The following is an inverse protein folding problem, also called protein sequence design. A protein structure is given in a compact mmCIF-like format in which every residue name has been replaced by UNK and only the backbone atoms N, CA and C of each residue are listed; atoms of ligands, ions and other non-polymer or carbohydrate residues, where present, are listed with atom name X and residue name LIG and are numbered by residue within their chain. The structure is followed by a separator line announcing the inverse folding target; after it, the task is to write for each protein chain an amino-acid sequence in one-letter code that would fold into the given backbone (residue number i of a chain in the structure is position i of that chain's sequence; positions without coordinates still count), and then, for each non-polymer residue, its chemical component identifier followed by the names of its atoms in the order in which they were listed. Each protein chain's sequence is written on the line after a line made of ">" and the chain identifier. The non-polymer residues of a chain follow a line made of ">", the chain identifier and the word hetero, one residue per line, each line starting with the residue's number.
data_IF_141785899448
#
_entry.id   IF_141785899448
#
_cell.length_a   1.000
_cell.length_b   1.000
_cell.length_c   1.000
_cell.angle_alpha   90.00
_cell.angle_beta   90.00
_cell.angle_gamma   90.00
#
_symmetry.space_group_name_H-M   'P 1'
#
loop_
_entity.id
_entity.type
_entity.pdbx_description
1 polymer ?
#
# COMPACT_ATOMS: atom_id res chain seq x y z
N UNK A 1 4.96 46.11 -1.40
CA UNK A 1 6.46 45.53 -0.99
C UNK A 1 6.26 43.64 -0.93
N UNK A 2 6.51 43.07 -1.64
CA UNK A 2 6.93 41.63 -1.66
C UNK A 2 6.56 40.54 -2.83
N UNK A 3 6.92 41.43 -4.05
CA UNK A 3 6.71 40.24 -5.74
C UNK A 3 7.73 39.15 -5.25
N UNK A 4 7.60 37.94 -5.53
CA UNK A 4 8.30 36.61 -5.13
C UNK A 4 9.21 36.79 -7.11
N UNK A 5 10.37 36.50 -6.80
CA UNK A 5 11.39 36.59 -8.03
C UNK A 5 10.90 34.72 -8.26
N UNK A 6 10.47 34.38 -9.36
CA UNK A 6 10.14 33.20 -9.95
C UNK A 6 11.87 33.23 -10.60
N UNK A 7 12.81 32.51 -10.66
CA UNK A 7 13.77 32.22 -11.03
C UNK A 7 13.85 31.94 -12.02
N UNK A 8 13.71 32.36 -13.17
CA UNK A 8 13.99 31.90 -15.07
C UNK A 8 15.80 30.79 -15.13
N UNK A 9 14.82 29.56 -15.19
CA UNK A 9 15.74 28.73 -15.58
C UNK A 9 16.51 29.14 -16.75
N UNK A 10 18.26 29.59 -16.25
CA UNK A 10 18.72 29.39 -17.51
C UNK A 10 18.72 28.31 -18.69
N UNK A 11 19.21 28.98 -19.93
CA UNK A 11 19.53 28.07 -21.06
C UNK A 11 20.50 26.57 -20.56
N UNK A 12 21.51 27.36 -20.03
CA UNK A 12 22.85 26.59 -19.47
C UNK A 12 22.21 25.46 -18.46
N UNK A 13 21.16 25.40 -17.52
CA UNK A 13 20.97 24.88 -16.77
C UNK A 13 20.29 23.91 -16.88
N UNK A 14 18.90 24.38 -18.48
CA UNK A 14 18.66 23.15 -19.21
C UNK A 14 19.73 22.27 -20.02
N UNK A 15 20.81 22.93 -20.54
CA UNK A 15 21.68 21.80 -21.30
C UNK A 15 22.34 21.04 -20.45
N UNK A 16 22.79 21.53 -19.26
CA UNK A 16 23.47 20.58 -18.04
C UNK A 16 22.64 19.41 -17.52
N UNK A 17 21.31 19.93 -17.40
CA UNK A 17 20.28 18.95 -17.45
C UNK A 17 19.70 17.84 -18.36
N UNK A 18 19.92 17.75 -19.43
CA UNK A 18 20.05 17.58 -20.65
C UNK A 18 20.46 16.21 -20.98
N UNK A 19 22.11 16.78 -20.37
CA UNK A 19 23.47 16.07 -20.69
C UNK A 19 23.84 15.23 -19.62
N UNK A 20 22.87 15.55 -18.18
CA UNK A 20 22.92 14.65 -17.20
C UNK A 20 22.16 13.38 -17.23
N UNK A 21 21.21 13.29 -18.26
CA UNK A 21 19.55 12.75 -18.30
C UNK A 21 20.48 11.50 -19.50
N UNK A 22 21.04 12.25 -20.61
CA UNK A 22 21.77 11.67 -21.66
C UNK A 22 23.14 10.60 -21.08
N UNK A 23 23.75 11.18 -20.23
CA UNK A 23 24.67 10.57 -19.67
C UNK A 23 24.08 8.99 -18.52
N UNK A 24 23.18 9.07 -18.54
CA UNK A 24 22.44 8.40 -17.08
C UNK A 24 21.82 7.22 -17.79
N UNK A 25 21.38 7.68 -18.97
CA UNK A 25 20.93 6.30 -20.08
C UNK A 25 21.50 5.77 -20.95
N UNK A 26 23.22 6.23 -21.05
CA UNK A 26 23.93 4.90 -21.03
C UNK A 26 25.04 4.58 -19.61
N UNK A 27 24.85 4.86 -18.57
CA UNK A 27 25.71 4.42 -17.46
C UNK A 27 24.73 3.53 -16.92
N UNK A 28 23.13 4.02 -16.60
CA UNK A 28 22.05 2.93 -15.87
C UNK A 28 21.40 2.36 -17.08
N UNK A 29 21.21 2.09 -18.36
CA UNK A 29 20.35 1.85 -19.31
C UNK A 29 19.08 0.87 -19.11
N UNK A 30 19.37 -0.25 -18.07
CA UNK A 30 18.18 -0.92 -17.67
C UNK A 30 17.27 -0.17 -16.68
N UNK A 31 17.72 0.97 -15.67
CA UNK A 31 17.29 1.26 -14.56
C UNK A 31 16.65 2.90 -15.31
N UNK A 32 16.74 3.38 -16.24
CA UNK A 32 16.41 4.34 -17.58
C UNK A 32 15.14 3.96 -18.22
N UNK A 33 15.26 2.74 -18.52
CA UNK A 33 14.12 1.94 -19.21
C UNK A 33 12.96 1.58 -18.43
N UNK A 34 13.21 1.16 -17.18
CA UNK A 34 12.32 0.69 -16.27
C UNK A 34 11.53 2.55 -15.98
N UNK A 35 12.54 3.08 -15.54
CA UNK A 35 12.03 4.91 -14.90
C UNK A 35 11.05 5.57 -16.51
N UNK A 36 11.43 5.67 -17.65
CA UNK A 36 10.97 5.69 -18.96
C UNK A 36 9.23 5.22 -19.02
N UNK A 37 9.42 3.76 -19.02
CA UNK A 37 8.35 2.73 -18.98
C UNK A 37 7.10 3.14 -17.91
N UNK A 38 7.37 3.74 -16.62
CA UNK A 38 6.64 4.04 -15.70
C UNK A 38 6.54 4.89 -15.49
N UNK A 39 6.70 6.48 -16.36
CA UNK A 39 6.41 7.49 -16.33
C UNK A 39 5.07 7.43 -17.84
N UNK A 40 5.06 6.29 -18.73
CA UNK A 40 4.10 6.31 -19.75
C UNK A 40 2.92 5.15 -19.15
N UNK A 41 3.14 4.64 -18.11
CA UNK A 41 2.42 3.47 -17.48
C UNK A 41 1.63 4.93 -16.70
N UNK A 42 2.03 5.59 -16.13
CA UNK A 42 1.31 6.61 -15.03
C UNK A 42 0.80 7.42 -15.88
N UNK A 43 1.16 8.17 -17.29
CA UNK A 43 0.45 8.99 -17.72
C UNK A 43 -0.52 8.19 -18.17
N UNK A 44 -0.58 6.78 -19.07
CA UNK A 44 -1.78 6.17 -19.34
C UNK A 44 -2.74 6.01 -18.17
N UNK A 45 -2.60 5.92 -16.90
CA UNK A 45 -3.69 5.74 -15.92
C UNK A 45 -3.81 6.96 -15.26
N UNK A 46 -2.87 8.16 -15.70
CA UNK A 46 -3.82 9.71 -15.35
C UNK A 46 -5.08 10.00 -16.81
N UNK A 47 -4.85 9.30 -17.55
CA UNK A 47 -5.25 8.99 -18.82
C UNK A 47 -6.77 8.61 -18.96
N UNK A 48 -6.61 7.34 -18.45
CA UNK A 48 -7.64 6.66 -18.29
C UNK A 48 -8.74 7.09 -17.22
N UNK A 49 -8.00 8.00 -15.59
CA UNK A 49 -8.92 8.43 -14.51
C UNK A 49 -9.79 9.51 -14.92
N UNK A 50 -9.14 10.14 -16.51
CA UNK A 50 -9.68 11.06 -17.00
C UNK A 50 -10.66 10.94 -18.11
N UNK A 51 -10.81 9.63 -18.65
CA UNK A 51 -11.75 8.73 -19.71
C UNK A 51 -13.11 8.97 -19.36
N UNK A 52 -14.59 8.57 -20.07
CA UNK A 52 -15.33 8.33 -20.03
C UNK A 52 -15.40 6.97 -19.65
N UNK A 53 -14.13 5.90 -19.97
CA UNK A 53 -14.25 4.66 -19.84
C UNK A 53 -15.40 3.81 -18.85
N UNK A 54 -15.61 2.51 -18.71
CA UNK A 54 -16.57 2.11 -17.49
C UNK A 54 -15.73 1.66 -16.37
N UNK A 55 -16.10 2.23 -15.25
CA UNK A 55 -15.25 2.23 -13.70
C UNK A 55 -14.66 0.91 -14.06
N UNK A 56 -15.11 -0.36 -14.42
CA UNK A 56 -14.71 -1.69 -13.79
C UNK A 56 -13.86 -2.10 -14.76
N UNK A 57 -13.95 -1.62 -16.46
CA UNK A 57 -13.07 -2.07 -17.14
C UNK A 57 -11.66 -0.62 -17.14
N UNK A 58 -12.09 0.73 -16.65
CA UNK A 58 -10.85 1.44 -16.40
C UNK A 58 -10.23 0.58 -14.94
N UNK A 59 -11.04 0.21 -13.92
CA UNK A 59 -9.81 -0.93 -12.77
C UNK A 59 -9.31 -2.06 -13.38
N UNK A 60 -9.76 -2.81 -14.72
CA UNK A 60 -9.37 -3.79 -15.09
C UNK A 60 -7.39 -3.37 -15.73
N UNK A 61 -8.05 -2.50 -16.44
CA UNK A 61 -6.76 -2.03 -17.26
C UNK A 61 -5.80 -1.34 -16.61
N UNK A 62 -6.15 -0.80 -15.13
CA UNK A 62 -5.03 0.09 -14.23
C UNK A 62 -4.19 -1.42 -13.45
N UNK A 63 -4.96 -2.33 -12.93
CA UNK A 63 -4.13 -3.40 -12.67
C UNK A 63 -3.37 -4.26 -13.03
N UNK A 64 -3.70 -4.05 -14.78
CA UNK A 64 -2.92 -5.00 -15.35
C UNK A 64 -1.37 -4.21 -15.86
N UNK A 65 -1.31 -2.62 -15.62
CA UNK A 65 -0.41 -1.59 -15.65
C UNK A 65 0.06 -1.81 -14.77
N UNK A 66 -0.21 -1.61 -13.51
CA UNK A 66 0.16 -1.89 -11.96
C UNK A 66 1.18 -3.10 -11.99
N UNK A 67 0.40 -4.32 -12.50
CA UNK A 67 1.36 -5.66 -12.45
C UNK A 67 2.20 -5.62 -13.42
N UNK A 68 2.32 -5.01 -14.53
CA UNK A 68 3.54 -5.01 -15.11
C UNK A 68 4.02 -4.19 -14.66
N UNK A 69 4.27 -3.13 -13.92
CA UNK A 69 5.17 -1.68 -13.33
C UNK A 69 5.60 -2.63 -12.20
N UNK A 70 4.90 -2.87 -11.59
CA UNK A 70 5.35 -3.73 -10.36
C UNK A 70 6.75 -5.07 -11.18
N UNK A 71 6.36 -5.43 -11.78
CA UNK A 71 7.03 -6.36 -12.18
C UNK A 71 8.71 -5.99 -12.59
N UNK A 72 8.39 -4.98 -13.38
CA UNK A 72 9.92 -3.86 -13.95
C UNK A 72 10.26 -3.24 -12.71
N UNK A 73 9.50 -2.46 -11.55
CA UNK A 73 10.81 -2.12 -10.20
C UNK A 73 10.98 -2.86 -9.24
N UNK A 74 9.88 -4.22 -9.35
CA UNK A 74 10.43 -5.15 -8.62
C UNK A 74 11.66 -5.76 -8.73
N UNK A 75 11.81 -5.96 -10.23
CA UNK A 75 13.05 -6.15 -10.99
C UNK A 75 14.63 -6.34 -10.50
N UNK A 76 14.41 -4.71 -10.26
CA UNK A 76 15.60 -3.44 -10.44
C UNK A 76 16.49 -3.94 -9.25
N UNK A 77 17.81 -3.91 -9.37
CA UNK A 77 19.12 -4.26 -8.69
C UNK A 77 18.92 -4.18 -7.18
N UNK A 78 19.11 -4.15 -6.45
CA UNK A 78 19.53 -3.79 -5.09
C UNK A 78 20.79 -2.03 -4.77
N UNK A 79 20.06 -1.22 -3.93
CA UNK A 79 20.80 0.23 -4.11
C UNK A 79 22.33 -0.26 -4.32
N UNK A 80 22.74 -1.35 -3.47
CA UNK A 80 24.14 -1.35 -3.20
C UNK A 80 24.83 -1.69 -4.48
N UNK A 81 24.31 -2.50 -5.84
CA UNK A 81 24.59 -2.89 -6.96
C UNK A 81 24.39 -1.63 -7.80
N UNK A 82 23.65 -0.91 -7.81
CA UNK A 82 23.05 -0.48 -8.00
C UNK A 82 24.21 1.06 -8.22
N UNK A 83 24.80 1.07 -7.04
CA UNK A 83 25.92 2.36 -6.59
C UNK A 83 27.40 1.89 -7.39
N UNK A 84 27.62 0.84 -7.80
CA UNK A 84 28.60 -0.02 -8.30
C UNK A 84 28.58 0.18 -9.83
N UNK A 85 27.60 0.72 -10.73
CA UNK A 85 26.95 0.99 -12.38
C UNK A 85 27.83 2.28 -12.24
N UNK A 86 28.15 3.17 -11.59
CA UNK A 86 28.77 4.46 -11.71
C UNK A 86 30.08 4.78 -11.02
N UNK A 87 30.83 5.47 -12.09
CA UNK A 87 32.33 5.12 -12.16
C UNK A 87 32.97 6.52 -11.84
N UNK A 88 32.36 7.54 -11.35
CA UNK A 88 32.35 8.93 -10.20
C UNK A 88 31.93 9.10 -9.02
N UNK A 89 31.79 9.77 -8.11
CA UNK A 89 30.93 9.86 -7.05
C UNK A 89 29.88 10.39 -7.24
N UNK A 90 29.62 11.59 -8.65
CA UNK A 90 28.18 11.88 -9.30
C UNK A 90 27.44 11.22 -9.74
N UNK A 91 28.22 10.32 -10.66
CA UNK A 91 27.47 9.43 -10.99
C UNK A 91 26.91 8.11 -9.95
N UNK A 92 27.14 8.00 -8.95
CA UNK A 92 26.73 7.07 -8.06
C UNK A 92 25.61 7.43 -7.57
N UNK A 93 25.63 9.25 -7.20
CA UNK A 93 24.42 10.06 -6.70
C UNK A 93 23.66 10.25 -7.87
N UNK A 94 23.79 10.34 -8.73
CA UNK A 94 22.82 10.48 -10.40
C UNK A 94 21.92 9.02 -10.07
N UNK A 95 22.68 7.99 -10.27
CA UNK A 95 22.27 6.71 -10.42
C UNK A 95 21.46 6.51 -9.36
N UNK A 96 21.77 6.80 -8.31
CA UNK A 96 20.82 6.76 -6.91
C UNK A 96 19.38 7.62 -6.63
N UNK A 97 20.04 8.39 -7.07
CA UNK A 97 18.46 9.65 -7.35
C UNK A 97 17.65 8.89 -8.19
N UNK A 98 18.03 8.28 -9.32
CA UNK A 98 17.24 8.05 -10.38
C UNK A 98 16.62 6.59 -9.77
N UNK A 99 17.04 5.66 -9.16
CA UNK A 99 16.34 4.23 -8.69
C UNK A 99 15.44 5.14 -7.48
N UNK A 100 16.23 6.04 -6.65
CA UNK A 100 14.99 6.32 -5.96
C UNK A 100 13.70 6.93 -6.45
N UNK A 101 13.60 7.93 -7.94
CA UNK A 101 12.99 8.15 -8.53
C UNK A 101 11.99 6.94 -9.18
N UNK A 102 12.12 5.54 -9.44
CA UNK A 102 11.77 4.33 -10.00
C UNK A 102 10.58 4.72 -8.61
N UNK A 103 11.11 3.84 -7.85
CA UNK A 103 9.91 3.54 -6.43
C UNK A 103 9.28 4.77 -6.41
N UNK A 104 10.00 5.88 -5.99
CA UNK A 104 8.62 7.37 -5.65
C UNK A 104 7.88 7.09 -6.82
N UNK A 105 8.06 7.02 -8.01
CA UNK A 105 7.03 7.15 -9.14
C UNK A 105 5.66 6.06 -9.06
N UNK A 106 6.28 5.02 -8.57
CA UNK A 106 5.91 3.31 -8.90
C UNK A 106 4.65 4.08 -7.42
N UNK A 107 5.47 4.42 -6.20
CA UNK A 107 4.16 5.25 -5.22
C UNK A 107 3.13 6.16 -5.11
N UNK A 108 4.06 7.36 -6.46
CA UNK A 108 3.27 7.56 -6.67
C UNK A 108 2.06 7.58 -7.62
N UNK A 109 1.97 6.73 -8.16
CA UNK A 109 1.18 5.92 -9.22
C UNK A 109 0.03 5.28 -8.27
N UNK A 110 0.34 4.55 -7.11
CA UNK A 110 -0.68 4.17 -6.08
C UNK A 110 -1.08 5.21 -5.39
N UNK A 111 -0.89 6.11 -5.01
CA UNK A 111 -1.46 6.82 -4.31
C UNK A 111 -2.58 7.68 -5.37
N UNK A 112 -2.16 8.16 -6.37
CA UNK A 112 -3.01 9.18 -7.29
C UNK A 112 -4.60 7.72 -7.35
N UNK A 113 -4.09 6.40 -7.89
CA UNK A 113 -5.13 5.86 -7.78
C UNK A 113 -5.76 5.72 -6.14
N UNK A 114 -5.48 5.64 -5.05
CA UNK A 114 -6.48 5.72 -4.10
C UNK A 114 -6.60 7.08 -3.65
N UNK A 115 -6.08 8.18 -4.26
CA UNK A 115 -6.09 9.17 -3.74
C UNK A 115 -7.87 9.83 -3.90
N UNK A 116 -8.81 9.61 -4.83
CA UNK A 116 -10.01 9.44 -5.00
C UNK A 116 -11.42 8.17 -5.08
N UNK A 117 -10.72 7.05 -4.63
CA UNK A 117 -11.46 5.55 -4.66
C UNK A 117 -10.52 4.98 -3.70
N UNK A 118 -11.57 4.28 -2.60
CA UNK A 118 -10.39 3.32 -1.82
C UNK A 118 -10.73 2.21 -2.30
N UNK A 119 -11.81 1.69 -3.40
CA UNK A 119 -11.86 0.24 -3.90
C UNK A 119 -10.60 -0.26 -4.30
N UNK A 120 -9.81 1.36 -4.86
CA UNK A 120 -8.67 0.79 -5.40
C UNK A 120 -7.58 0.38 -4.43
N UNK A 121 -7.96 0.22 -3.01
CA UNK A 121 -6.63 -0.41 -2.66
C UNK A 121 -6.57 -1.96 -2.70
N UNK A 122 -7.89 -2.42 -3.25
CA UNK A 122 -7.53 -3.89 -3.83
C UNK A 122 -6.39 -4.05 -4.47
N UNK A 123 -5.80 -3.15 -5.27
CA UNK A 123 -4.27 -3.02 -5.93
C UNK A 123 -3.59 -3.75 -4.93
N UNK A 124 -3.28 -3.56 -3.49
CA UNK A 124 -2.40 -3.68 -2.38
C UNK A 124 -2.84 -5.23 -1.81
N UNK A 125 -3.92 -5.96 -1.99
CA UNK A 125 -4.14 -7.19 -2.21
C UNK A 125 -3.31 -8.48 -3.18
N UNK A 126 -3.66 -8.09 -4.44
CA UNK A 126 -3.19 -8.37 -5.40
C UNK A 126 -1.59 -8.28 -5.46
N UNK A 127 -1.00 -6.87 -4.63
CA UNK A 127 -0.04 -6.41 -4.63
C UNK A 127 1.34 -7.43 -3.33
N UNK A 128 0.40 -8.10 -2.60
CA UNK A 128 0.76 -8.88 -1.32
C UNK A 128 0.90 -10.12 -1.73
N UNK A 129 -0.05 -10.58 -3.10
CA UNK A 129 0.10 -11.89 -3.87
C UNK A 129 1.33 -11.79 -4.55
N UNK A 130 1.63 -11.25 -5.39
CA UNK A 130 3.00 -11.08 -5.97
C UNK A 130 4.03 -11.76 -6.00
N UNK A 131 4.55 -10.67 -4.23
CA UNK A 131 5.28 -10.67 -3.08
C UNK A 131 5.94 -11.92 -2.70
N UNK A 132 4.45 -13.18 -2.76
CA UNK A 132 4.66 -13.72 -1.98
C UNK A 132 4.79 -15.16 -3.01
N UNK A 133 5.02 -14.72 -4.76
CA UNK A 133 5.13 -15.69 -5.47
C UNK A 133 6.62 -15.65 -5.72
N UNK A 134 7.82 -14.60 -5.74
CA UNK A 134 8.86 -14.38 -6.07
C UNK A 134 9.86 -14.15 -4.43
N UNK A 135 10.56 -15.45 -4.11
CA UNK A 135 10.85 -15.40 -2.50
C UNK A 135 12.70 -14.51 -3.01
N UNK A 136 12.63 -13.37 -2.99
CA UNK A 136 13.40 -12.82 -2.90
C UNK A 136 13.56 -11.21 -2.15
N UNK A 137 14.52 -10.62 -1.73
CA UNK A 137 14.73 -9.32 -1.09
C UNK A 137 12.94 -7.79 -1.42
N UNK A 138 12.31 -8.30 -2.55
CA UNK A 138 11.39 -7.74 -2.61
C UNK A 138 10.53 -7.57 -1.51
N UNK A 139 10.33 -8.52 -1.04
CA UNK A 139 9.30 -8.66 0.35
C UNK A 139 9.39 -7.51 0.75
N UNK A 140 10.50 -7.02 1.33
CA UNK A 140 11.10 -6.12 2.09
C UNK A 140 10.44 -4.68 1.50
N UNK A 141 10.75 -4.19 0.31
CA UNK A 141 10.15 -3.13 -0.44
C UNK A 141 8.70 -2.88 -0.66
N UNK A 142 8.19 -3.99 -1.53
CA UNK A 142 6.97 -3.82 -1.57
C UNK A 142 5.86 -3.84 -0.27
N UNK A 143 6.34 -4.52 0.95
CA UNK A 143 5.85 -4.38 2.07
C UNK A 143 5.81 -2.51 2.78
N UNK A 144 7.27 -1.84 2.27
CA UNK A 144 7.21 -0.66 2.47
C UNK A 144 6.05 0.25 2.06
N UNK A 145 6.29 0.02 0.53
CA UNK A 145 5.04 0.35 -0.55
C UNK A 145 3.96 0.34 -0.05
N UNK A 146 3.57 -1.09 -0.03
CA UNK A 146 1.84 -1.58 0.71
C UNK A 146 1.99 -0.02 2.38
N UNK A 147 2.49 -0.25 3.11
CA UNK A 147 2.58 0.37 4.18
C UNK A 147 2.58 1.94 4.06
N UNK A 148 2.68 2.71 3.07
CA UNK A 148 3.08 3.71 2.56
C UNK A 148 1.63 4.21 2.63
N UNK A 149 1.24 3.72 1.11
CA UNK A 149 0.09 3.58 0.59
C UNK A 149 -1.56 3.30 1.62
N UNK A 150 -1.15 2.65 2.26
CA UNK A 150 -2.44 2.33 3.70
C UNK A 150 -2.26 3.80 4.61
N UNK A 151 -0.75 3.91 4.93
CA UNK A 151 -0.98 5.47 5.78
C UNK A 151 -1.28 6.38 4.91
N UNK A 152 -1.12 6.80 3.51
CA UNK A 152 -1.75 7.83 2.82
C UNK A 152 -3.51 7.76 3.04
N UNK A 153 -3.60 6.41 2.46
CA UNK A 153 -5.50 6.19 2.60
C UNK A 153 -5.94 6.35 4.00
N UNK A 154 -5.29 5.80 5.00
CA UNK A 154 -6.01 5.85 6.52
C UNK A 154 -6.00 7.52 7.00
N UNK A 155 -5.20 8.64 6.19
CA UNK A 155 -5.26 10.03 6.56
C UNK A 155 -6.32 10.57 5.29
N UNK A 156 -6.84 10.04 4.04
CA UNK A 156 -7.58 10.42 3.62
C UNK A 156 -9.04 10.13 4.04
N UNK A 157 -9.20 8.95 4.47
CA UNK A 157 -9.92 8.38 4.91
C UNK A 157 -11.20 9.75 5.93
N UNK A 158 -10.23 9.90 6.68
CA UNK A 158 -11.22 11.24 7.74
C UNK A 158 -11.68 11.82 6.91
N UNK A 159 -11.39 12.55 5.17
CA UNK A 159 -12.31 13.46 4.62
C UNK A 159 -13.78 12.76 3.49
N UNK A 160 -13.92 11.39 3.90
CA UNK A 160 -14.62 10.99 3.37
C UNK A 160 -16.24 10.79 4.13
N UNK A 161 -17.35 10.65 3.25
CA UNK A 161 -18.47 10.30 4.31
C UNK A 161 -18.94 8.93 4.11
N UNK A 162 -18.28 8.49 3.54
CA UNK A 162 -18.72 6.64 3.59
C UNK A 162 -17.44 6.18 2.97
N UNK A 163 -16.21 5.47 3.63
CA UNK A 163 -15.22 4.45 3.00
C UNK A 163 -16.07 3.31 3.09
N UNK A 164 -16.16 2.64 1.31
CA UNK A 164 -15.82 1.63 0.62
C UNK A 164 -14.42 1.15 0.44
N UNK A 165 -13.82 -0.31 0.88
CA UNK A 165 -12.62 -0.56 1.15
C UNK A 165 -12.89 -2.46 1.27
N UNK A 166 -13.28 -3.09 0.12
CA UNK A 166 -13.49 -4.52 0.57
C UNK A 166 -12.66 -5.50 0.65
N UNK A 167 -11.53 -5.05 0.03
CA UNK A 167 -10.58 -5.88 0.59
C UNK A 167 -9.24 -6.01 1.76
N UNK A 168 -9.84 -5.02 2.57
CA UNK A 168 -9.32 -5.19 4.11
C UNK A 168 -9.37 -6.24 4.81
N UNK A 169 -10.45 -7.19 4.39
CA UNK A 169 -10.19 -8.28 5.25
C UNK A 169 -9.14 -9.10 5.32
N UNK A 170 -8.97 -9.55 3.36
CA UNK A 170 -8.15 -10.43 3.21
C UNK A 170 -6.52 -9.80 3.06
N UNK A 171 -6.39 -8.39 2.63
CA UNK A 171 -5.28 -7.68 2.88
C UNK A 171 -4.71 -7.60 4.12
N UNK A 172 -5.68 -8.21 5.44
CA UNK A 172 -5.46 -8.18 7.14
C UNK A 172 -4.65 -9.36 6.82
N UNK A 173 -5.10 -10.38 6.95
CA UNK A 173 -5.18 -11.61 6.16
C UNK A 173 -3.32 -12.16 5.94
N UNK A 174 -2.90 -11.13 4.84
CA UNK A 174 -1.91 -11.20 4.21
C UNK A 174 -0.24 -10.50 5.71
N UNK A 175 -1.04 -9.58 5.74
CA UNK A 175 -0.14 -8.75 6.74
C UNK A 175 -0.17 -9.09 7.89
N UNK A 176 -1.45 -10.09 8.29
CA UNK A 176 -1.05 -10.43 9.73
C UNK A 176 0.00 -11.86 9.87
N UNK A 177 0.24 -12.49 8.27
CA UNK A 177 1.14 -13.53 8.18
C UNK A 177 2.72 -12.57 8.15
N UNK A 178 3.18 -11.53 7.82
CA UNK A 178 4.09 -10.90 7.68
C UNK A 178 4.37 -10.23 8.90
N UNK A 179 3.43 -9.69 9.88
CA UNK A 179 3.73 -9.52 11.20
C UNK A 179 4.66 -10.42 11.92
N UNK A 180 4.41 -11.93 11.26
CA UNK A 180 5.36 -12.83 11.92
C UNK A 180 6.61 -13.38 11.15
N UNK A 181 6.75 -12.49 10.29
CA UNK A 181 8.24 -12.58 9.95
C UNK A 181 9.41 -12.98 10.72
N UNK A 182 10.36 -13.51 9.61
CA UNK A 182 11.80 -13.88 10.36
C UNK A 182 12.76 -12.84 10.44
N UNK A 183 12.21 -11.72 9.30
CA UNK A 183 13.28 -10.56 9.26
C UNK A 183 12.52 -9.58 10.19
N UNK A 184 13.43 -8.42 10.58
CA UNK A 184 12.31 -7.77 11.67
C UNK A 184 12.37 -6.26 11.01
N UNK A 185 12.66 -5.79 10.20
CA UNK A 185 12.11 -5.03 8.66
C UNK A 185 10.67 -5.33 8.44
N UNK A 186 10.94 -6.68 7.98
CA UNK A 186 9.61 -6.77 7.26
C UNK A 186 8.30 -6.77 7.92
N UNK A 187 8.91 -7.46 9.31
CA UNK A 187 7.68 -7.30 10.94
C UNK A 187 7.13 -6.00 11.25
N UNK A 188 8.09 -5.00 11.02
CA UNK A 188 8.03 -3.65 11.45
C UNK A 188 6.76 -3.29 10.38
N UNK A 189 7.17 -3.16 9.24
CA UNK A 189 6.46 -2.54 7.93
C UNK A 189 5.09 -3.22 7.78
N UNK A 190 4.90 -4.54 8.34
CA UNK A 190 3.63 -5.06 8.13
C UNK A 190 3.23 -4.87 9.40
N UNK A 191 3.45 -4.57 10.72
CA UNK A 191 2.58 -4.09 12.05
C UNK A 191 2.50 -2.28 11.46
N UNK A 192 3.30 -1.42 10.70
CA UNK A 192 2.98 -0.35 10.20
C UNK A 192 1.55 -0.57 9.58
N UNK A 193 1.66 -0.75 8.21
CA UNK A 193 0.71 -1.07 7.66
C UNK A 193 -0.35 -2.04 8.01
N UNK A 194 -0.57 -2.64 8.79
CA UNK A 194 -1.54 -3.28 9.77
C UNK A 194 -1.98 -2.39 10.50
N UNK A 195 -1.86 -1.10 11.36
CA UNK A 195 -2.40 0.11 12.07
C UNK A 195 -2.94 0.46 11.43
N UNK A 196 -2.48 1.02 9.86
CA UNK A 196 -3.09 1.95 8.97
C UNK A 196 -4.14 1.72 8.95
N UNK A 197 -4.36 -0.24 7.95
CA UNK A 197 -5.68 -1.02 7.89
C UNK A 197 -6.30 -1.52 8.71
N UNK A 198 -6.10 -1.14 9.83
CA UNK A 198 -7.08 -1.30 11.21
C UNK A 198 -8.16 0.12 11.38
N UNK A 199 -7.32 1.02 11.28
CA UNK A 199 -7.22 2.70 11.23
C UNK A 199 -8.70 3.19 9.83
N UNK A 200 -8.47 2.02 8.71
CA UNK A 200 -9.35 2.39 7.53
C UNK A 200 -10.54 1.63 7.90
N UNK A 201 -10.57 0.50 8.29
CA UNK A 201 -11.54 -0.49 9.24
C UNK A 201 -12.67 0.32 9.88
N UNK A 202 -12.15 0.96 10.74
CA UNK A 202 -12.26 1.90 11.80
C UNK A 202 -13.59 2.87 11.21
N UNK A 203 -12.88 3.19 10.58
CA UNK A 203 -13.80 4.75 10.06
C UNK A 203 -14.98 3.97 8.96
N UNK A 204 -14.81 2.83 8.67
CA UNK A 204 -15.25 2.53 7.66
C UNK A 204 -16.82 1.46 8.54
N UNK A 205 -16.54 1.15 9.41
CA UNK A 205 -17.82 0.29 10.55
C UNK A 205 -18.20 1.81 10.91
N UNK A 206 -17.75 2.98 11.46
CA UNK A 206 -18.47 4.66 11.73
C UNK A 206 -19.62 4.90 11.04
N UNK A 207 -19.56 4.82 9.39
CA UNK A 207 -20.19 5.45 8.60
C UNK A 207 -21.64 4.18 8.46
N UNK A 208 -21.12 3.17 8.72
CA UNK A 208 -22.40 1.80 8.72
C UNK A 208 -23.17 2.16 10.47
N UNK A 209 -22.43 2.29 11.47
CA UNK A 209 -24.17 3.19 12.46
C UNK A 209 -24.32 4.32 12.48
N UNK A 210 -23.61 5.32 12.31
CA UNK A 210 -24.14 6.34 11.50
C UNK A 210 -25.28 5.94 10.81
N UNK A 211 -25.24 5.31 10.09
CA UNK A 211 -26.66 5.32 8.72
C UNK A 211 -27.46 4.43 9.27
N UNK A 212 -27.17 3.39 10.63
CA UNK A 212 -28.21 2.90 10.99
C UNK A 212 -28.84 3.22 12.08
N UNK A 213 -27.85 4.34 12.41
CA UNK A 213 -28.69 5.44 13.80
C UNK A 213 -29.42 6.42 13.13
N UNK A 214 -29.38 7.50 11.67
CA UNK A 214 -30.27 8.40 10.99
C UNK A 214 -31.70 7.87 10.70
N UNK A 215 -31.82 6.26 10.36
CA UNK A 215 -33.32 6.10 10.37
C UNK A 215 -33.78 6.41 11.39
N UNK A 216 -33.46 7.23 12.40
CA UNK A 216 -34.78 7.46 13.57
C UNK A 216 -34.45 8.40 14.17
N UNK A 217 -33.76 9.43 13.65
CA UNK A 217 -33.56 10.89 14.04
C UNK A 217 -33.25 12.14 13.00
N UNK A 218 -34.42 12.84 12.72
CA UNK A 218 -34.89 13.95 12.21
C UNK A 218 -33.68 15.20 13.07
N UNK A 219 -33.09 15.51 12.29
CA UNK A 219 -32.43 17.18 12.25
C UNK A 219 -31.79 17.53 13.17
N UNK A 220 -30.33 17.85 12.84
CA UNK A 220 -29.63 18.80 13.00
C UNK A 220 -28.86 18.55 14.70
N UNK A 221 -27.58 18.53 14.32
CA UNK A 221 -26.47 18.97 14.88
C UNK A 221 -24.71 18.93 14.56
N UNK A 222 -24.48 20.35 14.21
CA UNK A 222 -22.57 19.56 14.20
C UNK A 222 -22.30 18.80 14.81
N UNK A 223 -22.04 17.95 14.53
CA UNK A 223 -21.13 16.68 15.42
C UNK A 223 -19.69 16.82 15.78
N UNK A 224 -18.96 17.74 16.03
CA UNK A 224 -17.23 17.65 15.70
C UNK A 224 -16.55 15.89 16.14
N UNK A 225 -16.28 15.64 14.99
CA UNK A 225 -15.59 14.33 14.60
C UNK A 225 -14.51 13.76 16.44
N UNK A 226 -14.85 12.80 16.93
CA UNK A 226 -13.71 12.57 17.77
C UNK A 226 -12.57 12.60 17.30
N UNK A 227 -11.50 13.03 18.48
CA UNK A 227 -10.40 12.95 18.14
C UNK A 227 -9.86 11.10 18.64
N UNK A 228 -9.80 10.17 17.99
CA UNK A 228 -9.54 8.83 19.32
C UNK A 228 -8.49 8.10 17.81
N UNK A 229 -8.18 8.44 16.98
CA UNK A 229 -7.66 7.17 16.13
C UNK A 229 -5.72 7.68 16.58
N UNK A 230 -5.60 8.77 17.57
CA UNK A 230 -4.33 9.30 18.16
C UNK A 230 -3.76 8.53 19.57
N UNK A 231 -4.67 7.80 19.95
CA UNK A 231 -4.74 7.34 21.12
C UNK A 231 -4.08 5.94 21.40
N UNK A 232 -2.97 5.26 21.90
CA UNK A 232 -2.43 4.42 22.02
C UNK A 232 -2.42 2.78 21.19
N UNK A 233 -2.50 3.10 19.73
CA UNK A 233 -1.79 1.85 19.19
C UNK A 233 -0.48 1.95 18.33
N UNK A 234 0.55 1.69 19.58
CA UNK A 234 1.96 1.69 19.25
C UNK A 234 2.12 0.09 18.47
N UNK A 235 2.63 0.69 16.60
CA UNK A 235 3.25 -0.75 16.29
C UNK A 235 3.61 -1.49 16.19
N UNK A 236 4.41 -1.36 17.99
CA UNK A 236 5.47 -2.69 18.81
C UNK A 236 3.84 -3.65 18.99
N UNK A 237 3.23 -3.37 19.42
CA UNK A 237 2.45 -4.49 20.06
C UNK A 237 1.81 -5.31 18.72
N UNK A 238 2.14 -5.39 17.53
CA UNK A 238 1.24 -6.21 16.99
C UNK A 238 2.47 -7.15 16.73
N UNK A 239 3.92 -6.34 16.52
CA UNK A 239 5.11 -7.24 16.09
C UNK A 239 4.81 -8.67 17.00
N UNK A 240 5.07 -9.71 16.23
CA UNK A 240 5.05 -11.26 16.37
C UNK A 240 4.04 -11.66 17.43
N UNK A 241 3.22 -10.72 17.84
CA UNK A 241 2.32 -11.45 18.67
C UNK A 241 1.09 -11.89 18.48
N UNK A 242 0.41 -13.29 17.72
CA UNK A 242 -0.77 -13.31 17.26
C UNK A 242 -1.79 -13.42 17.90
N UNK A 243 -1.80 -13.30 19.10
CA UNK A 243 -3.13 -13.22 20.11
C UNK A 243 -3.65 -12.05 19.64
N UNK A 244 -2.68 -10.57 20.03
CA UNK A 244 -2.79 -9.48 19.61
C UNK A 244 -2.95 -8.98 18.63
N UNK A 245 -2.68 -9.72 17.30
CA UNK A 245 -3.07 -9.67 16.25
C UNK A 245 -4.71 -9.88 15.77
N UNK A 246 -4.96 -11.55 16.38
CA UNK A 246 -6.25 -11.84 16.41
C UNK A 246 -7.50 -10.87 17.01
N UNK A 247 -7.01 -10.91 18.42
CA UNK A 247 -7.65 -9.63 19.10
C UNK A 247 -8.19 -8.51 18.46
N UNK A 248 -6.91 -7.55 17.99
CA UNK A 248 -7.04 -6.29 16.96
C UNK A 248 -8.29 -6.22 16.09
N UNK A 249 -7.61 -7.03 14.97
CA UNK A 249 -8.47 -7.60 13.83
C UNK A 249 -9.76 -8.12 14.43
N UNK A 250 -10.53 -9.25 15.10
CA UNK A 250 -11.54 -9.48 15.37
C UNK A 250 -12.32 -8.54 16.34
N UNK A 251 -11.90 -7.14 16.56
CA UNK A 251 -12.59 -6.34 17.65
C UNK A 251 -12.84 -4.85 15.96
N UNK A 252 -11.67 -5.46 15.97
CA UNK A 252 -11.78 -3.82 14.44
C UNK A 252 -12.49 -4.09 13.40
N UNK A 253 -12.28 -5.71 12.72
CA UNK A 253 -13.08 -5.58 11.32
C UNK A 253 -14.54 -6.08 11.25
N UNK A 254 -15.48 -5.42 10.41
CA UNK A 254 -16.85 -6.14 10.48
C UNK A 254 -16.86 -7.35 10.04
N UNK A 255 -18.24 -7.91 10.52
CA UNK A 255 -18.56 -9.01 10.14
C UNK A 255 -18.31 -9.88 8.56
N UNK A 256 -18.37 -8.74 7.30
CA UNK A 256 -17.63 -9.02 6.21
C UNK A 256 -16.26 -9.43 6.13
N UNK A 257 -15.35 -8.51 6.36
CA UNK A 257 -14.20 -8.65 6.05
C UNK A 257 -13.30 -9.52 7.46
N UNK A 258 -14.32 -9.35 8.54
CA UNK A 258 -13.71 -10.62 9.40
C UNK A 258 -13.91 -12.58 8.74
N UNK A 259 -14.95 -12.65 8.10
CA UNK A 259 -14.96 -13.37 7.48
C UNK A 259 -13.81 -13.84 6.09
N UNK A 260 -13.94 -12.65 5.23
CA UNK A 260 -12.79 -12.42 4.37
C UNK A 260 -11.67 -12.87 4.72
N UNK A 261 -11.07 -12.03 5.76
CA UNK A 261 -9.92 -12.47 6.86
C UNK A 261 -9.61 -14.00 7.44
N UNK A 262 -10.93 -14.76 7.57
CA UNK A 262 -10.63 -16.11 7.85
C UNK A 262 -10.67 -16.80 6.77
N UNK A 263 -11.10 -16.73 5.89
CA UNK A 263 -11.56 -17.41 4.58
C UNK A 263 -10.23 -17.64 4.19
N UNK A 264 -9.41 -16.31 4.14
CA UNK A 264 -7.78 -15.94 3.19
C UNK A 264 -7.06 -17.02 4.35
N UNK A 265 -7.17 -16.59 5.82
CA UNK A 265 -5.64 -17.97 6.61
C UNK A 265 -6.49 -19.23 6.67
N UNK A 266 -7.64 -19.84 6.32
CA UNK A 266 -8.19 -21.21 5.93
C UNK A 266 -7.32 -21.45 4.46
N UNK A 267 -7.39 -20.50 3.55
CA UNK A 267 -6.81 -21.16 2.06
C UNK A 267 -5.73 -20.92 2.07
N UNK A 268 -4.87 -20.11 2.92
CA UNK A 268 -3.26 -20.54 3.39
C UNK A 268 -3.15 -21.66 4.10
N UNK A 269 -4.02 -22.78 4.91
CA UNK A 269 -3.60 -24.15 5.43
C UNK A 269 -3.05 -24.90 5.06
N UNK A 270 -3.62 -24.76 3.11
CA UNK A 270 -3.13 -25.43 1.80
C UNK A 270 -1.70 -25.27 1.59
N UNK A 271 -1.20 -24.45 2.10
CA UNK A 271 0.30 -23.45 1.29
C UNK A 271 1.15 -24.72 1.81
N UNK A 272 2.18 -24.90 0.50
CA UNK A 272 3.40 -25.92 1.00
C UNK A 272 4.42 -25.51 1.66
N UNK A 273 4.32 -24.57 2.28
CA UNK A 273 5.11 -23.62 3.33
C UNK A 273 4.63 -24.08 4.69
N UNK A 274 5.17 -25.02 5.46
CA UNK A 274 4.55 -25.71 6.49
C UNK A 274 4.63 -24.44 7.73
N UNK A 275 5.61 -23.36 7.22
CA UNK A 275 5.79 -22.14 8.33
C UNK A 275 4.61 -21.35 8.28
N UNK A 276 4.38 -21.00 6.82
CA UNK A 276 3.05 -19.58 6.74
C UNK A 276 2.11 -20.48 7.04
N UNK A 277 1.77 -21.84 6.59
CA UNK A 277 0.53 -22.73 7.03
C UNK A 277 0.16 -22.74 8.56
N UNK A 278 1.42 -22.80 9.44
CA UNK A 278 1.44 -22.81 10.93
C UNK A 278 1.16 -21.26 11.60
N UNK A 279 1.48 -20.82 10.53
CA UNK A 279 1.09 -19.13 11.38
C UNK A 279 -0.30 -18.79 10.71
N UNK A 280 -0.70 -19.14 10.00
CA UNK A 280 -1.95 -19.61 9.50
C UNK A 280 -2.45 -19.78 10.37
N UNK A 281 -2.86 -21.06 10.76
CA UNK A 281 -3.60 -21.97 11.76
C UNK A 281 -3.49 -21.50 13.17
N UNK A 282 -2.31 -20.83 13.70
CA UNK A 282 -2.51 -20.38 14.94
C UNK A 282 -3.34 -18.98 14.98
N UNK A 283 -3.22 -17.88 13.91
CA UNK A 283 -3.83 -16.73 13.72
C UNK A 283 -5.17 -17.18 13.82
N UNK A 284 -5.47 -18.23 12.95
CA UNK A 284 -7.20 -18.77 13.00
C UNK A 284 -7.89 -19.60 14.18
N UNK A 285 -7.20 -20.36 14.36
CA UNK A 285 -7.38 -20.58 15.80
C UNK A 285 -7.47 -19.38 16.99
N UNK A 286 -7.00 -18.78 17.25
CA UNK A 286 -7.44 -17.76 18.01
C UNK A 286 -8.37 -16.99 17.46
N UNK A 287 -8.29 -16.32 16.09
CA UNK A 287 -9.60 -15.55 15.98
C UNK A 287 -10.66 -16.33 16.31
N UNK A 288 -11.04 -17.44 15.85
CA UNK A 288 -12.36 -18.27 15.92
C UNK A 288 -12.58 -18.39 17.53
N UNK A 289 -11.53 -18.85 18.26
CA UNK A 289 -11.62 -18.93 19.73
C UNK A 289 -12.68 -17.52 20.56
N UNK A 290 -11.91 -16.22 19.74
CA UNK A 290 -12.69 -15.03 20.44
C UNK A 290 -13.59 -14.15 19.67
N UNK A 291 -13.56 -14.76 18.71
CA UNK A 291 -14.79 -14.16 17.65
C UNK A 291 -15.43 -14.90 16.74
N UNK A 292 -15.46 -15.89 16.36
CA UNK A 292 -16.44 -16.88 16.14
C UNK A 292 -18.41 -16.39 15.59
N UNK A 293 -18.44 -15.32 16.63
CA UNK A 293 -19.92 -15.11 16.75
C UNK A 293 -20.25 -13.76 15.56
N UNK A 294 -19.02 -13.65 15.51
CA UNK A 294 -19.01 -12.45 14.18
C UNK A 294 -18.98 -12.93 12.87
N UNK A 295 -18.17 -13.47 12.90
CA UNK A 295 -17.97 -14.53 11.34
C UNK A 295 -19.32 -15.29 11.04
N UNK A 296 -19.53 -14.88 9.58
CA UNK A 296 -20.75 -15.09 9.15
C UNK A 296 -21.99 -14.58 9.34
N UNK A 297 -21.85 -13.55 10.25
CA UNK A 297 -23.17 -12.28 10.31
C UNK A 297 -22.87 -11.28 9.02
#
# INVERSE_FOLDING_TARGET
>A
MTSKIQKAITGLQCLRSIVKWHRLEHIATSLWDVYSGLFGDQAMILAVNSSFVDPSLQFESQLKIIESSFKKVFSIPSLEKVRQMGNSEDDKEDIENLYQNILNMYEDTLLILVSKDLYKLQILKDMAMWMNEDSSYLQERAIVVISRVLSFASRKVRGYTSVDAPCLGVLAAELSLLCCHNDVSITQQASLGMHHLLCIAKCQNEDIEKTKSTKYEKHGNHCLLSPSCDTEFVPKVLQRDRAKIAQSVGQTLMPSLLTDFVWSLLMTLSSPNCVTAFKASTILKLTLEYHAHKVTM
#
